data_IF_540773119781
#
_entry.id   IF_540773119781
#
_cell.length_a   1.000
_cell.length_b   1.000
_cell.length_c   1.000
_cell.angle_alpha   90.00
_cell.angle_beta   90.00
_cell.angle_gamma   90.00
#
_symmetry.space_group_name_H-M   'P 1'
#
loop_
_entity.id
_entity.type
_entity.pdbx_description
1 polymer ?
#
# COMPACT_ATOMS: atom_id res chain seq x y z
N UNK A 1 -6.72 16.83 -27.73
CA UNK A 1 -6.02 17.00 -26.34
C UNK A 1 -6.19 16.19 -25.70
N UNK A 2 -4.92 15.41 -25.30
CA UNK A 2 -4.86 14.13 -24.53
C UNK A 2 -4.50 14.33 -23.48
N UNK A 3 -5.26 14.68 -22.03
CA UNK A 3 -5.04 15.29 -20.72
C UNK A 3 -4.40 13.80 -20.17
N UNK A 4 -2.72 14.05 -20.21
CA UNK A 4 -1.90 13.57 -18.84
C UNK A 4 -2.77 12.80 -17.78
N UNK A 5 -2.97 12.00 -17.58
CA UNK A 5 -3.11 11.66 -15.81
C UNK A 5 -2.49 11.51 -15.10
N UNK A 6 -1.20 12.09 -15.48
CA UNK A 6 -0.05 12.26 -14.09
C UNK A 6 -0.46 13.24 -13.38
N UNK A 7 -1.56 12.97 -12.56
CA UNK A 7 -1.49 13.93 -11.25
C UNK A 7 -0.67 14.53 -10.47
N UNK A 8 -0.04 15.56 -10.46
CA UNK A 8 0.94 15.64 -9.03
C UNK A 8 0.09 15.80 -7.63
N UNK A 9 -0.89 15.98 -7.83
CA UNK A 9 -1.89 16.23 -6.53
C UNK A 9 -1.84 14.45 -6.31
N UNK A 10 -1.89 13.38 -6.67
CA UNK A 10 -2.55 11.89 -6.24
C UNK A 10 -1.46 11.70 -5.69
N UNK A 11 -1.25 11.02 -4.54
CA UNK A 11 -0.61 10.88 -3.54
C UNK A 11 0.23 9.21 -4.14
N UNK A 12 1.23 9.41 -3.95
CA UNK A 12 2.67 8.46 -4.55
C UNK A 12 1.61 6.58 -4.37
N UNK A 13 1.45 6.39 -3.11
CA UNK A 13 0.69 5.44 -2.21
C UNK A 13 -0.92 5.08 -3.34
N UNK A 14 -1.35 6.09 -3.63
CA UNK A 14 -2.56 6.03 -4.02
C UNK A 14 -2.64 5.06 -5.35
N UNK A 15 -1.39 5.81 -6.32
CA UNK A 15 -1.12 4.56 -7.78
C UNK A 15 -0.10 3.90 -7.77
N UNK A 16 0.74 3.61 -6.48
CA UNK A 16 1.18 2.08 -6.16
C UNK A 16 -0.23 0.94 -5.54
N UNK A 17 -0.82 1.30 -5.33
CA UNK A 17 -1.69 0.35 -4.64
C UNK A 17 -3.19 0.34 -5.78
N UNK A 18 -2.70 1.21 -6.98
CA UNK A 18 -4.03 1.10 -8.14
C UNK A 18 -2.94 -0.01 -9.29
N UNK A 19 -1.48 0.49 -9.07
CA UNK A 19 -0.91 -0.50 -10.23
C UNK A 19 -1.07 -2.05 -9.13
N UNK A 20 -0.91 -2.10 -8.04
CA UNK A 20 -0.74 -3.82 -7.48
C UNK A 20 -2.15 -4.34 -7.64
N UNK A 21 -2.29 -5.44 -8.31
CA UNK A 21 -3.51 -6.26 -8.63
C UNK A 21 -3.74 -7.17 -7.27
N UNK A 22 -4.69 -6.51 -6.15
CA UNK A 22 -4.66 -7.07 -5.06
C UNK A 22 -5.12 -8.84 -5.43
N UNK A 23 -6.25 -8.81 -6.20
CA UNK A 23 -6.33 -10.34 -6.30
C UNK A 23 -5.52 -11.41 -6.85
N UNK A 24 -4.81 -10.97 -7.61
CA UNK A 24 -3.64 -12.10 -7.76
C UNK A 24 -2.46 -12.02 -6.87
N UNK A 25 -2.41 -11.11 -6.07
CA UNK A 25 -1.67 -11.13 -4.79
C UNK A 25 -1.75 -11.95 -3.96
N UNK A 26 -3.13 -11.65 -3.69
CA UNK A 26 -3.70 -12.52 -2.33
C UNK A 26 -4.29 -14.32 -3.20
N UNK A 27 -3.97 -14.12 -4.36
CA UNK A 27 -4.56 -15.54 -4.89
C UNK A 27 -2.87 -16.11 -4.35
N UNK A 28 -2.00 -15.87 -5.17
CA UNK A 28 -0.35 -16.12 -4.22
C UNK A 28 -0.25 -16.27 -3.21
N UNK A 29 -0.31 -15.40 -2.41
CA UNK A 29 -0.35 -15.70 -0.81
C UNK A 29 -1.31 -16.82 -0.25
N UNK A 30 -2.23 -16.28 -1.00
CA UNK A 30 -2.91 -17.70 -0.34
C UNK A 30 -2.72 -19.64 -1.04
N UNK A 31 -1.95 -19.65 -2.34
CA UNK A 31 -1.05 -20.39 -2.47
C UNK A 31 0.04 -20.91 -1.76
N UNK A 32 0.69 -19.68 -1.61
CA UNK A 32 2.34 -19.88 -0.70
C UNK A 32 1.61 -20.29 0.60
N UNK A 33 0.70 -20.05 1.22
CA UNK A 33 0.45 -20.04 2.95
C UNK A 33 0.78 -19.05 3.48
N UNK A 34 1.04 -17.66 2.88
CA UNK A 34 2.20 -16.82 3.38
C UNK A 34 1.66 -15.77 4.42
N UNK A 35 0.28 -15.93 4.95
CA UNK A 35 -0.58 -15.37 5.55
C UNK A 35 -1.38 -16.48 6.64
N UNK A 36 -0.89 -17.42 6.85
CA UNK A 36 -1.46 -18.74 7.64
C UNK A 36 -1.15 -18.16 9.46
N UNK A 37 -0.19 -17.48 9.72
CA UNK A 37 0.16 -17.03 10.99
C UNK A 37 -0.05 -15.91 11.29
N UNK A 38 -0.26 -15.06 10.44
CA UNK A 38 -0.84 -13.31 10.37
C UNK A 38 -2.12 -13.32 10.79
N UNK A 39 -2.68 -12.31 11.96
CA UNK A 39 -3.98 -11.89 12.22
C UNK A 39 -4.49 -10.63 11.60
N UNK A 40 -2.78 -9.99 11.25
CA UNK A 40 -3.26 -8.64 10.62
C UNK A 40 -1.90 -8.19 9.77
N UNK A 41 -2.04 -7.27 8.66
CA UNK A 41 -1.38 -6.82 7.96
C UNK A 41 0.02 -8.06 7.38
N UNK A 42 -1.29 -8.43 6.10
CA UNK A 42 -1.51 -9.38 5.45
C UNK A 42 0.13 -9.33 4.24
N UNK A 43 0.32 -9.84 3.30
CA UNK A 43 1.31 -9.80 2.10
C UNK A 43 1.11 -8.75 1.57
N UNK A 44 -0.29 -8.35 1.21
CA UNK A 44 -0.36 -7.47 0.00
C UNK A 44 -0.16 -6.13 0.80
N UNK A 45 -0.50 -5.54 2.04
CA UNK A 45 0.27 -4.70 2.87
C UNK A 45 1.57 -4.60 3.19
N UNK A 46 2.45 -5.51 3.42
CA UNK A 46 3.83 -6.01 3.14
C UNK A 46 4.38 -5.14 2.14
N UNK A 47 3.90 -5.90 1.40
CA UNK A 47 4.11 -5.59 -0.43
C UNK A 47 4.37 -3.66 -0.45
N UNK A 48 3.39 -3.71 -0.31
CA UNK A 48 2.54 -2.25 -0.46
C UNK A 48 3.66 -1.16 0.56
N UNK A 49 3.72 -1.46 1.96
CA UNK A 49 5.15 -0.77 2.61
C UNK A 49 5.89 -0.90 2.16
N UNK A 50 6.65 -2.14 1.99
CA UNK A 50 8.10 -2.37 0.69
C UNK A 50 8.03 -1.87 -0.05
N UNK A 51 6.97 -1.35 -0.94
CA UNK A 51 7.50 -0.95 -2.22
C UNK A 51 7.76 0.81 -1.71
N UNK A 52 6.52 1.49 -0.78
CA UNK A 52 6.61 2.82 -0.68
C UNK A 52 7.93 3.13 0.34
N UNK A 53 8.28 2.16 1.10
CA UNK A 53 9.45 2.55 1.42
C UNK A 53 10.91 2.70 0.89
N UNK A 54 10.87 1.48 -0.27
CA UNK A 54 11.77 1.91 -1.42
C UNK A 54 11.76 2.99 -2.37
N UNK A 55 10.34 3.63 -2.21
CA UNK A 55 10.21 4.83 -3.44
C UNK A 55 10.41 6.08 -2.65
N UNK A 56 10.19 6.01 -1.64
CA UNK A 56 10.22 7.15 -0.94
C UNK A 56 11.44 7.64 -0.22
N UNK A 57 12.33 6.29 -0.28
CA UNK A 57 13.95 6.46 0.46
C UNK A 57 13.80 6.44 2.30
N UNK A 58 12.57 5.94 2.57
CA UNK A 58 12.75 5.78 4.07
C UNK A 58 13.17 4.54 4.41
N UNK A 59 14.64 5.00 5.97
CA UNK A 59 14.83 4.50 6.36
C UNK A 59 14.98 3.71 7.29
N UNK A 60 13.73 3.99 8.68
CA UNK A 60 13.11 3.60 9.78
C UNK A 60 11.68 3.71 9.68
N UNK A 61 11.04 2.77 10.36
CA UNK A 61 9.79 2.68 10.67
C UNK A 61 8.93 3.56 10.99
N UNK A 62 9.33 4.56 11.65
CA UNK A 62 8.76 5.90 11.84
C UNK A 62 8.51 6.86 10.74
N UNK A 63 9.50 7.15 9.78
CA UNK A 63 9.28 7.69 8.85
C UNK A 63 8.46 6.77 7.45
N UNK A 64 8.52 5.84 7.85
CA UNK A 64 7.44 5.15 7.13
C UNK A 64 5.94 5.00 7.47
N UNK A 65 5.64 5.28 8.69
CA UNK A 65 4.97 5.23 9.33
C UNK A 65 3.94 6.80 9.37
N UNK A 66 4.74 7.95 9.47
CA UNK A 66 4.53 9.22 9.34
C UNK A 66 4.16 9.16 7.65
N UNK A 67 4.70 9.05 6.86
CA UNK A 67 4.37 8.74 5.47
C UNK A 67 2.78 7.95 5.30
N UNK A 68 2.45 7.29 5.75
CA UNK A 68 1.15 6.66 5.59
C UNK A 68 0.00 7.35 6.42
N UNK A 69 0.89 7.77 7.46
CA UNK A 69 -0.41 8.93 8.34
C UNK A 69 -0.76 9.83 7.63
N UNK A 70 -0.20 10.51 6.92
CA UNK A 70 0.23 11.31 6.45
C UNK A 70 -0.62 11.15 4.59
N UNK A 71 -0.84 10.52 4.14
CA UNK A 71 -1.63 9.41 2.89
C UNK A 71 -3.43 9.08 3.57
N UNK A 72 -3.15 8.61 4.99
CA UNK A 72 -4.28 8.02 5.48
C UNK A 72 -5.88 8.94 4.95
N UNK A 73 -5.78 9.88 5.17
CA UNK A 73 -7.25 10.75 4.36
C UNK A 73 -7.27 10.60 3.21
N UNK A 74 -6.58 10.44 2.57
CA UNK A 74 -6.51 10.55 0.83
C UNK A 74 -6.68 8.79 0.76
N UNK A 75 -6.48 7.79 1.25
CA UNK A 75 -6.49 6.22 0.37
C UNK A 75 -7.70 5.64 1.04
N UNK A 76 -8.30 6.03 2.32
CA UNK A 76 -9.48 5.65 3.07
C UNK A 76 -10.28 5.21 2.28
N UNK A 77 -10.90 5.31 1.21
CA UNK A 77 -11.76 5.04 0.24
C UNK A 77 -11.05 3.81 -0.46
N UNK A 78 -10.05 4.18 -0.65
CA UNK A 78 -9.17 2.51 -1.41
C UNK A 78 -9.00 1.39 -0.61
N UNK A 79 -9.01 1.60 0.36
CA UNK A 79 -7.95 1.09 1.39
C UNK A 79 -8.76 0.89 2.64
N UNK A 80 -9.62 -0.17 3.25
CA UNK A 80 -10.96 -0.25 3.87
C UNK A 80 -10.33 0.21 5.33
N UNK A 81 -10.96 0.83 6.54
CA UNK A 81 -10.49 0.92 7.59
C UNK A 81 -10.23 -0.49 8.25
N UNK A 82 -10.37 -1.30 8.18
CA UNK A 82 -9.73 -2.59 8.75
C UNK A 82 -8.61 -2.75 8.74
N UNK A 83 -7.46 -2.38 7.50
CA UNK A 83 -6.85 -2.85 6.92
C UNK A 83 -5.39 -1.89 7.28
N UNK A 84 -5.82 -0.78 8.02
CA UNK A 84 -4.75 0.10 8.01
C UNK A 84 -4.17 0.47 9.20
N UNK A 85 -3.98 -0.30 10.56
CA UNK A 85 -3.54 -0.72 11.59
C UNK A 85 -1.52 -0.84 11.09
N UNK A 86 -1.05 0.24 10.96
CA UNK A 86 0.33 0.38 11.38
C UNK A 86 0.50 1.32 12.91
#
# INVERSE_FOLDING_TARGET
MNKSKYFSGQPLVSQLIKFLDREEINRTAKKAGSDRYYKKFHTYDHLVTMLMTVISGCSSLREISGLFLACQGRIGHLYPPYELHI
#
